data_IF_322268512478
#
_entry.id   IF_322268512478
#
_cell.length_a   1.000
_cell.length_b   1.000
_cell.length_c   1.000
_cell.angle_alpha   90.00
_cell.angle_beta   90.00
_cell.angle_gamma   90.00
#
_symmetry.space_group_name_H-M   'P 1'
#
loop_
_entity.id
_entity.type
_entity.pdbx_description
1 polymer ?
#
# COMPACT_ATOMS: atom_id res chain seq x y z
N UNK A 1 8.33 43.16 32.85
CA UNK A 1 8.90 42.51 31.52
C UNK A 1 8.45 41.38 31.51
N UNK A 2 7.49 40.86 31.08
CA UNK A 2 7.31 39.22 30.98
C UNK A 2 7.43 38.67 29.42
N UNK A 3 8.93 37.44 29.89
CA UNK A 3 9.85 37.70 28.63
C UNK A 3 8.77 36.57 27.86
N UNK A 4 9.17 37.08 26.69
CA UNK A 4 8.32 36.72 24.99
C UNK A 4 8.99 35.37 24.66
N UNK A 5 10.09 35.32 25.54
CA UNK A 5 11.37 33.58 24.70
C UNK A 5 10.67 32.58 25.43
N UNK A 6 9.84 32.36 26.38
CA UNK A 6 9.34 30.84 26.68
C UNK A 6 8.36 30.33 26.10
N UNK A 7 7.30 31.12 25.75
CA UNK A 7 6.28 30.92 24.42
C UNK A 7 6.22 30.71 23.55
N UNK A 8 7.47 31.03 22.72
CA UNK A 8 8.39 30.67 21.01
C UNK A 8 8.56 29.11 21.22
N UNK A 9 9.27 28.69 22.62
CA UNK A 9 10.22 27.37 22.22
C UNK A 9 9.08 26.22 22.60
N UNK A 10 7.95 26.54 23.45
CA UNK A 10 6.80 26.06 23.63
C UNK A 10 5.88 25.57 22.17
N UNK A 11 5.81 26.15 21.05
CA UNK A 11 4.82 26.24 19.76
C UNK A 11 5.89 25.81 18.96
N UNK A 12 7.65 25.44 19.31
CA UNK A 12 8.14 24.55 18.20
C UNK A 12 8.15 23.38 18.77
N UNK A 13 8.24 23.14 20.09
CA UNK A 13 7.98 21.66 20.43
C UNK A 13 7.21 20.74 20.08
N UNK A 14 6.31 21.65 19.74
CA UNK A 14 4.40 21.12 19.85
C UNK A 14 4.46 20.76 18.09
N UNK A 15 4.61 21.62 17.73
CA UNK A 15 4.93 21.62 16.00
C UNK A 15 5.52 20.42 15.60
N UNK A 16 6.69 20.04 16.34
CA UNK A 16 6.78 19.34 15.56
C UNK A 16 6.87 17.81 16.51
N UNK A 17 6.15 17.62 17.38
CA UNK A 17 5.47 16.27 17.72
C UNK A 17 4.19 16.16 16.88
N UNK A 18 3.83 17.65 16.46
CA UNK A 18 2.60 17.03 15.15
C UNK A 18 3.29 16.75 14.27
N UNK A 19 4.31 17.24 13.68
CA UNK A 19 4.67 16.95 12.18
C UNK A 19 5.41 15.02 12.16
N UNK A 20 5.62 14.73 12.96
CA UNK A 20 6.12 13.21 13.59
C UNK A 20 4.89 12.28 13.71
N UNK A 21 3.72 12.39 13.87
CA UNK A 21 2.50 11.98 13.93
C UNK A 21 1.70 12.16 13.01
N UNK A 22 2.02 12.32 11.51
CA UNK A 22 1.69 11.80 10.14
C UNK A 22 0.91 10.44 10.15
N UNK A 23 -0.44 10.02 10.31
CA UNK A 23 -0.51 8.72 9.63
C UNK A 23 -0.02 8.50 8.36
N UNK A 24 0.93 6.83 8.20
CA UNK A 24 1.12 6.69 7.33
C UNK A 24 -0.21 6.15 6.70
N UNK A 25 -0.52 6.89 5.15
CA UNK A 25 -1.81 5.98 4.40
C UNK A 25 -1.54 5.66 3.50
N UNK A 26 -1.58 4.41 3.12
CA UNK A 26 -2.05 3.84 2.22
C UNK A 26 -3.45 3.94 1.38
N UNK A 27 -3.31 3.97 -0.49
CA UNK A 27 -3.93 3.26 -1.18
C UNK A 27 -4.72 1.91 -0.82
N UNK A 28 -6.31 2.42 -0.85
CA UNK A 28 -6.89 0.69 -0.50
C UNK A 28 -7.54 0.39 -1.63
N UNK A 29 -7.85 -0.69 -2.35
CA UNK A 29 -8.85 -1.00 -3.15
C UNK A 29 -8.28 -2.36 -3.61
N UNK A 30 -9.55 -3.36 -4.13
CA UNK A 30 -9.67 -4.54 -4.86
C UNK A 30 -10.74 -4.50 -5.79
N UNK A 31 -9.92 -4.57 -6.95
CA UNK A 31 -10.85 -4.90 -8.38
C UNK A 31 -10.41 -6.25 -9.01
N UNK A 32 -11.17 -6.30 -9.63
CA UNK A 32 -11.15 -7.56 -10.98
C UNK A 32 -11.20 -7.38 -12.19
N UNK A 33 -9.92 -7.54 -12.79
CA UNK A 33 -10.06 -7.07 -14.46
C UNK A 33 -9.49 -5.60 -14.54
N UNK A 34 -9.44 -4.58 -13.64
CA UNK A 34 -8.96 -3.08 -13.77
C UNK A 34 -8.33 -2.66 -13.02
N UNK A 35 -7.00 -1.82 -13.08
CA UNK A 35 -6.53 -0.82 -12.39
C UNK A 35 -7.60 0.77 -11.75
N UNK A 36 -8.09 1.17 -12.47
CA UNK A 36 -9.05 2.30 -12.25
C UNK A 36 -9.76 2.38 -11.35
N UNK A 37 -10.28 1.36 -10.50
CA UNK A 37 -11.24 2.00 -9.30
C UNK A 37 -9.64 1.77 -8.02
N UNK A 38 -8.49 1.54 -8.42
CA UNK A 38 -7.63 1.88 -7.20
C UNK A 38 -6.93 3.34 -6.89
N UNK A 39 -7.66 4.17 -6.75
CA UNK A 39 -7.23 6.07 -6.62
C UNK A 39 -8.11 6.39 -5.66
N UNK A 40 -9.28 5.65 -5.62
CA UNK A 40 -10.18 6.43 -4.60
C UNK A 40 -10.28 6.23 -3.18
N UNK A 41 -9.97 5.16 -2.52
CA UNK A 41 -10.08 4.86 -0.68
C UNK A 41 -8.39 5.50 -0.03
N UNK A 42 -8.31 5.87 0.58
CA UNK A 42 -6.87 6.12 1.76
C UNK A 42 -7.26 5.40 3.26
N UNK A 43 -6.39 4.58 3.47
CA UNK A 43 -5.80 4.04 4.77
C UNK A 43 -5.21 4.43 5.84
N UNK A 44 -5.35 4.46 7.06
CA UNK A 44 -3.98 4.72 8.14
C UNK A 44 -3.82 3.46 8.12
N UNK A 45 -2.45 3.34 8.33
CA UNK A 45 -1.78 2.31 8.45
C UNK A 45 -0.57 2.06 9.56
N UNK A 46 -0.26 0.90 10.53
CA UNK A 46 0.50 1.19 11.59
C UNK A 46 2.01 1.13 11.40
N UNK A 47 2.19 0.36 9.79
CA UNK A 47 3.81 0.74 9.47
C UNK A 47 3.62 1.78 7.79
N UNK A 48 5.18 2.36 7.45
CA UNK A 48 5.20 3.21 6.29
C UNK A 48 5.14 2.12 5.27
N UNK A 49 5.06 1.15 5.25
CA UNK A 49 5.00 0.06 4.03
C UNK A 49 3.26 0.13 2.94
N UNK A 50 2.86 0.56 1.83
CA UNK A 50 1.72 0.23 1.49
C UNK A 50 2.13 -0.78 0.36
N UNK A 51 1.39 -1.74 0.17
CA UNK A 51 1.11 -3.04 -0.29
C UNK A 51 0.27 -3.48 -1.84
N UNK A 52 0.75 -3.21 -2.92
CA UNK A 52 -0.06 -4.44 -4.25
C UNK A 52 0.18 -5.40 -4.59
N UNK A 53 -0.92 -6.20 -4.19
CA UNK A 53 -0.73 -7.70 -4.47
C UNK A 53 -1.60 -7.75 -5.79
N UNK A 54 -0.84 -8.16 -6.87
CA UNK A 54 -1.02 -9.11 -8.41
C UNK A 54 -1.60 -10.20 -8.44
N UNK A 55 -2.60 -10.68 -9.05
CA UNK A 55 -3.25 -12.18 -8.94
C UNK A 55 -3.53 -11.96 -10.16
N UNK A 56 -3.11 -13.29 -10.89
CA UNK A 56 -3.26 -13.64 -12.18
C UNK A 56 -3.78 -15.29 -12.15
N UNK A 57 -4.74 -15.63 -12.42
CA UNK A 57 -5.61 -16.84 -12.60
C UNK A 57 -6.05 -17.15 -14.04
N UNK A 58 -5.65 -18.43 -14.77
CA UNK A 58 -5.97 -18.89 -15.88
C UNK A 58 -6.50 -20.31 -15.56
N UNK A 59 -7.64 -20.08 -16.45
CA UNK A 59 -8.92 -21.45 -16.34
C UNK A 59 -9.20 -21.62 -17.61
N UNK A 60 -8.74 -22.33 -18.57
CA UNK A 60 -9.06 -22.87 -20.10
C UNK A 60 -8.30 -21.94 -20.77
N UNK A 61 -6.92 -20.96 -20.80
CA UNK A 61 -6.78 -20.51 -21.40
C UNK A 61 -7.39 -18.68 -21.39
N UNK A 62 -8.63 -18.70 -20.45
CA UNK A 62 -9.16 -17.16 -19.62
C UNK A 62 -8.43 -16.84 -18.78
N UNK A 63 -8.01 -15.83 -19.27
CA UNK A 63 -7.05 -14.56 -17.85
C UNK A 63 -8.42 -14.06 -17.45
N UNK A 64 -8.06 -14.55 -15.42
CA UNK A 64 -8.82 -13.59 -14.84
C UNK A 64 -7.50 -12.90 -14.31
N UNK A 65 -7.50 -11.66 -13.94
CA UNK A 65 -6.55 -10.77 -13.77
C UNK A 65 -7.28 -9.85 -12.04
N UNK A 66 -6.96 -10.26 -10.93
CA UNK A 66 -6.81 -9.40 -9.40
C UNK A 66 -5.60 -8.41 -9.00
N UNK A 67 -6.06 -7.02 -8.51
CA UNK A 67 -5.45 -6.30 -8.24
C UNK A 67 -6.01 -5.49 -7.00
N UNK A 68 -5.05 -5.92 -5.46
CA UNK A 68 -5.76 -5.37 -4.18
C UNK A 68 -4.16 -4.49 -3.81
N UNK A 69 -5.24 -2.94 -3.17
CA UNK A 69 -3.81 -2.42 -2.50
C UNK A 69 -4.49 -2.14 -0.87
N UNK A 70 -3.18 -2.31 -0.05
CA UNK A 70 -3.52 -2.33 1.35
C UNK A 70 -2.39 -1.68 2.56
N UNK A 71 -2.09 -1.56 3.41
CA UNK A 71 -0.99 -1.68 4.38
C UNK A 71 -0.59 -2.64 4.31
N UNK A 72 0.52 -2.63 4.12
CA UNK A 72 1.95 -3.91 3.81
C UNK A 72 2.86 -3.84 5.23
N UNK A 73 3.61 -5.25 5.46
CA UNK A 73 4.73 -4.99 6.15
C UNK A 73 5.90 -5.49 5.45
N UNK A 74 6.90 -5.51 5.84
CA UNK A 74 8.29 -5.98 5.46
C UNK A 74 8.93 -7.62 5.00
N UNK A 75 7.93 -8.20 5.69
CA UNK A 75 7.60 -9.42 5.24
C UNK A 75 6.87 -10.22 4.09
N UNK A 76 5.56 -9.10 3.79
CA UNK A 76 4.68 -9.76 2.70
C UNK A 76 5.90 -8.87 1.64
N UNK A 77 6.37 -8.27 1.44
CA UNK A 77 6.95 -7.42 0.45
C UNK A 77 7.96 -8.45 -0.52
N UNK A 78 7.81 -8.19 -2.11
CA UNK A 78 8.38 -8.85 -2.89
C UNK A 78 8.00 -10.40 -2.71
N UNK A 79 7.58 -11.20 -2.17
CA UNK A 79 7.03 -12.61 -2.55
C UNK A 79 5.71 -12.64 -3.96
N UNK A 80 6.54 -13.76 -4.44
CA UNK A 80 5.90 -14.61 -5.53
C UNK A 80 5.38 -15.76 -5.27
N UNK A 81 4.59 -16.18 -5.85
CA UNK A 81 4.04 -18.03 -5.92
C UNK A 81 3.82 -17.75 -7.25
N UNK A 82 3.79 -19.18 -8.05
CA UNK A 82 3.14 -19.97 -9.11
C UNK A 82 2.76 -20.94 -8.52
N UNK A 83 1.47 -21.28 -8.87
CA UNK A 83 0.68 -23.12 -8.51
C UNK A 83 0.17 -23.28 -10.71
N UNK A 84 0.56 -24.30 -10.54
CA UNK A 84 -0.35 -24.97 -11.64
C UNK A 84 -0.79 -26.30 -11.33
N UNK A 85 -2.02 -26.58 -11.56
CA UNK A 85 -2.49 -27.80 -11.41
C UNK A 85 -2.74 -28.22 -12.61
N UNK A 86 -3.06 -29.91 -12.46
CA UNK A 86 -2.93 -30.81 -13.28
C UNK A 86 -4.39 -30.98 -14.40
N UNK A 87 -5.25 -30.03 -14.31
CA UNK A 87 -6.59 -29.68 -14.91
C UNK A 87 -6.02 -28.21 -15.52
N UNK A 88 -4.83 -27.49 -15.43
CA UNK A 88 -4.43 -26.56 -16.65
C UNK A 88 -4.78 -25.85 -16.02
N UNK A 89 -5.19 -25.14 -14.27
CA UNK A 89 -5.38 -24.44 -14.20
C UNK A 89 -3.77 -23.42 -13.48
N UNK A 90 -3.60 -22.40 -13.82
CA UNK A 90 -2.25 -21.98 -13.50
C UNK A 90 -2.69 -20.19 -12.73
N UNK A 91 -2.08 -20.28 -11.59
CA UNK A 91 -2.65 -19.05 -10.43
C UNK A 91 -1.07 -18.76 -9.91
N UNK A 92 -1.33 -17.56 -10.00
CA UNK A 92 0.03 -16.36 -9.80
C UNK A 92 -0.11 -15.19 -8.86
N UNK A 93 0.79 -15.42 -7.70
CA UNK A 93 0.45 -13.94 -7.40
C UNK A 93 1.84 -13.42 -7.16
N UNK A 94 1.92 -11.56 -7.15
CA UNK A 94 3.15 -11.26 -6.95
C UNK A 94 3.12 -9.99 -5.77
N UNK A 95 3.77 -9.66 -5.05
CA UNK A 95 3.42 -8.26 -4.05
C UNK A 95 4.17 -7.38 -4.07
N UNK A 96 4.08 -5.91 -4.14
CA UNK A 96 4.87 -5.24 -4.48
C UNK A 96 4.80 -4.21 -3.76
N UNK A 97 5.85 -3.21 -2.95
CA UNK A 97 5.90 -2.59 -2.06
C UNK A 97 6.29 -1.30 -2.06
N UNK A 98 5.87 -0.32 -2.02
CA UNK A 98 6.39 1.14 -1.68
C UNK A 98 6.31 1.22 0.13
N UNK A 99 7.42 2.66 0.34
CA UNK A 99 7.54 3.30 1.46
C UNK A 99 6.85 4.87 0.95
N UNK A 100 6.56 5.27 2.58
CA UNK A 100 5.43 6.32 2.71
C UNK A 100 4.18 6.53 2.58
N UNK A 101 3.88 7.63 2.86
CA UNK A 101 2.14 7.57 2.16
C UNK A 101 2.03 7.45 0.75
N UNK A 102 0.83 6.47 0.41
CA UNK A 102 0.23 6.42 -0.91
C UNK A 102 1.54 6.34 -1.60
N UNK A 103 2.36 5.63 -1.22
CA UNK A 103 3.58 4.83 -2.16
C UNK A 103 3.00 3.39 -3.13
N UNK A 104 1.52 3.20 -2.83
CA UNK A 104 1.04 2.38 -3.42
C UNK A 104 0.29 2.70 -4.43
N UNK A 105 -0.26 3.65 -4.57
CA UNK A 105 -1.30 4.50 -5.81
C UNK A 105 -0.66 4.56 -6.89
N UNK A 106 0.31 4.53 -7.57
CA UNK A 106 0.81 4.15 -8.66
C UNK A 106 1.65 2.52 -9.11
N UNK A 107 1.69 2.21 -7.86
CA UNK A 107 1.71 0.81 -8.30
C UNK A 107 1.02 0.12 -9.67
N UNK A 108 1.61 -0.14 -10.72
CA UNK A 108 1.14 -0.81 -11.56
C UNK A 108 1.87 -2.23 -11.85
N UNK A 109 1.19 -3.62 -11.81
CA UNK A 109 2.38 -4.62 -12.30
C UNK A 109 3.49 -4.51 -13.36
N UNK A 110 4.53 -4.66 -13.46
CA UNK A 110 5.48 -4.63 -14.46
C UNK A 110 5.50 -6.12 -15.14
#
# INVERSE_FOLDING_TARGET
MTSSYSAISLVFVTCFAIALAQPNTCSQCWNIGSTECCNAKVVPCPTDKCLAIYEYCVVDGVIYQTISKRCGDEASCGICFSVTTERGITARAATECGTGANSNADLTYK
#
